data_IF_431878345738
#
_entry.id   IF_431878345738
#
_cell.length_a   1.000
_cell.length_b   1.000
_cell.length_c   1.000
_cell.angle_alpha   90.00
_cell.angle_beta   90.00
_cell.angle_gamma   90.00
#
_symmetry.space_group_name_H-M   'P 1'
#
loop_
_entity.id
_entity.type
_entity.pdbx_description
1 polymer ?
#
# COMPACT_ATOMS: atom_id res chain seq x y z
N UNK A 1 -10.04 41.83 32.35
CA UNK A 1 -10.05 40.85 31.75
C UNK A 1 -9.56 40.47 30.87
N UNK A 2 -8.27 39.87 30.57
CA UNK A 2 -7.71 39.46 29.35
C UNK A 2 -8.20 38.35 28.65
N UNK A 3 -8.06 38.69 27.12
CA UNK A 3 -8.86 38.17 25.79
C UNK A 3 -7.30 37.36 25.71
N UNK A 4 -6.75 36.61 26.02
CA UNK A 4 -6.00 35.30 25.83
C UNK A 4 -6.65 34.27 25.32
N UNK A 5 -7.08 34.34 24.16
CA UNK A 5 -6.80 33.18 22.86
C UNK A 5 -6.83 34.22 21.99
N UNK A 6 -6.21 34.31 20.44
CA UNK A 6 -5.61 34.92 19.46
C UNK A 6 -6.94 33.96 18.80
N UNK A 7 -8.26 34.54 18.25
CA UNK A 7 -9.17 33.51 17.42
C UNK A 7 -8.24 33.23 16.09
N UNK A 8 -7.50 32.33 15.66
CA UNK A 8 -7.14 32.06 14.61
C UNK A 8 -8.01 31.94 13.24
N UNK A 9 -8.42 33.33 13.33
CA UNK A 9 -8.70 33.08 11.92
C UNK A 9 -7.91 32.94 10.65
N UNK A 10 -7.47 31.99 10.73
CA UNK A 10 -6.32 31.78 9.52
C UNK A 10 -7.72 30.80 8.95
N UNK A 11 -7.68 31.12 8.13
CA UNK A 11 -8.96 30.39 6.79
C UNK A 11 -7.97 29.39 6.17
N UNK A 12 -6.99 28.64 6.82
CA UNK A 12 -6.82 27.42 6.22
C UNK A 12 -7.13 26.28 6.59
N UNK A 13 -7.57 25.74 4.84
CA UNK A 13 -7.82 24.50 4.63
C UNK A 13 -7.92 23.46 5.54
N UNK A 14 -8.80 23.01 6.11
CA UNK A 14 -8.95 21.88 6.82
C UNK A 14 -7.70 20.88 6.27
N UNK A 15 -7.85 21.11 5.60
CA UNK A 15 -7.27 19.66 4.75
C UNK A 15 -5.56 19.82 4.53
N UNK A 16 -4.70 21.10 4.56
CA UNK A 16 -3.41 21.90 4.90
C UNK A 16 -3.23 21.79 6.57
N UNK A 17 -4.23 21.63 7.33
CA UNK A 17 -3.83 21.51 9.02
C UNK A 17 -4.12 19.95 9.37
N UNK A 18 -4.51 19.00 8.18
CA UNK A 18 -4.27 17.78 8.32
C UNK A 18 -3.50 16.95 7.94
N UNK A 19 -2.79 17.57 6.72
CA UNK A 19 -1.74 17.58 6.26
C UNK A 19 -0.26 17.88 7.67
N UNK A 20 -0.03 19.34 7.43
CA UNK A 20 0.99 19.35 8.67
C UNK A 20 1.09 18.54 9.60
N UNK A 21 -0.20 18.23 10.57
CA UNK A 21 -0.33 17.75 11.70
C UNK A 21 0.47 16.11 11.33
N UNK A 22 0.18 15.47 10.09
CA UNK A 22 0.24 14.03 10.05
C UNK A 22 1.41 14.09 9.38
N UNK A 23 2.34 15.36 9.57
CA UNK A 23 3.84 15.15 8.54
C UNK A 23 4.31 15.35 9.85
N UNK A 24 4.15 16.15 11.22
CA UNK A 24 4.61 15.99 12.60
C UNK A 24 4.79 14.87 13.35
N UNK A 25 4.48 13.76 12.15
CA UNK A 25 4.23 12.58 13.24
C UNK A 25 2.77 12.28 13.84
N UNK A 26 2.13 13.21 14.46
CA UNK A 26 0.96 12.44 15.15
C UNK A 26 -0.15 11.90 14.42
N UNK A 27 -0.58 10.71 15.43
CA UNK A 27 -1.38 9.83 15.43
C UNK A 27 -2.76 10.00 14.87
N UNK A 28 -3.59 9.02 13.93
CA UNK A 28 -5.15 9.62 13.71
C UNK A 28 -5.92 10.24 15.02
N UNK A 29 -5.70 10.03 16.00
CA UNK A 29 -6.57 10.59 17.19
C UNK A 29 -6.00 11.49 17.98
N UNK A 30 -4.77 11.86 17.66
CA UNK A 30 -4.09 13.21 18.18
C UNK A 30 -3.99 14.62 17.07
N UNK A 31 -4.20 13.89 15.48
CA UNK A 31 -4.93 15.19 14.76
C UNK A 31 -6.02 15.32 14.71
N UNK A 32 -6.47 14.48 15.42
CA UNK A 32 -8.31 14.80 15.80
C UNK A 32 -8.01 15.87 17.08
N UNK A 33 -7.42 15.54 18.22
CA UNK A 33 -7.81 16.02 19.46
C UNK A 33 -6.84 17.58 18.98
N UNK A 34 -5.90 17.69 18.22
CA UNK A 34 -5.43 18.83 17.59
C UNK A 34 -6.48 19.55 17.11
N UNK A 35 -7.06 19.27 16.34
CA UNK A 35 -8.20 19.85 15.10
C UNK A 35 -9.29 20.22 15.93
N UNK A 36 -9.77 19.68 17.22
CA UNK A 36 -10.37 20.03 18.07
C UNK A 36 -10.01 21.52 18.90
N UNK A 37 -9.11 21.09 19.65
CA UNK A 37 -8.72 22.41 20.65
C UNK A 37 -8.37 23.35 19.98
N UNK A 38 -7.03 23.38 18.99
CA UNK A 38 -6.89 24.42 18.38
C UNK A 38 -7.09 25.19 17.27
N UNK A 39 -8.20 24.11 16.66
CA UNK A 39 -8.83 25.27 15.50
C UNK A 39 -10.32 24.82 15.60
N UNK A 40 -11.34 24.43 16.68
CA UNK A 40 -12.03 24.00 17.00
C UNK A 40 -13.13 23.00 15.31
N UNK A 41 -12.49 22.23 14.76
CA UNK A 41 -12.98 21.32 13.61
C UNK A 41 -13.18 20.38 14.22
N UNK A 42 -13.92 19.32 14.10
CA UNK A 42 -15.02 17.91 14.86
C UNK A 42 -14.50 17.04 13.44
N UNK A 43 -13.77 16.65 12.65
CA UNK A 43 -13.73 16.02 11.63
C UNK A 43 -13.71 14.06 12.58
N UNK A 44 -14.69 13.65 12.05
CA UNK A 44 -14.68 12.16 11.82
C UNK A 44 -13.42 11.38 11.34
N UNK A 45 -13.34 10.39 11.89
CA UNK A 45 -12.19 9.42 11.54
C UNK A 45 -12.08 9.17 10.15
N UNK A 46 -13.52 8.66 9.61
CA UNK A 46 -13.31 8.51 8.22
C UNK A 46 -13.51 9.80 7.25
N UNK A 47 -13.61 10.95 7.69
CA UNK A 47 -13.00 11.99 6.87
C UNK A 47 -12.13 12.30 7.23
N UNK A 48 -10.84 12.01 8.36
CA UNK A 48 -9.95 12.39 8.49
C UNK A 48 -9.33 11.24 7.46
N UNK A 49 -9.43 10.23 7.21
CA UNK A 49 -8.63 8.65 6.46
C UNK A 49 -9.41 9.65 4.90
N UNK A 50 -10.11 9.74 4.41
CA UNK A 50 -10.45 10.40 3.50
C UNK A 50 -9.41 11.54 2.90
N UNK A 51 -9.13 12.35 3.72
CA UNK A 51 -8.38 13.83 2.94
C UNK A 51 -7.01 13.15 2.77
N UNK A 52 -6.73 12.03 4.21
CA UNK A 52 -5.05 11.89 4.16
C UNK A 52 -4.72 10.72 2.62
N UNK A 53 -5.96 10.06 2.21
CA UNK A 53 -5.91 8.97 1.05
C UNK A 53 -6.24 9.81 -0.33
N UNK A 54 -6.32 11.01 -0.11
CA UNK A 54 -6.47 12.07 -1.44
C UNK A 54 -5.71 12.85 -1.52
N UNK A 55 -4.73 13.10 -0.37
CA UNK A 55 -3.61 13.63 -0.58
C UNK A 55 -2.28 12.43 -0.78
N UNK A 56 -2.46 10.89 -0.49
CA UNK A 56 -1.19 10.31 -0.60
C UNK A 56 -0.56 10.38 0.56
N UNK A 57 -1.07 10.30 1.67
CA UNK A 57 -0.67 10.40 3.03
C UNK A 57 -1.31 9.38 3.88
N UNK A 58 -0.20 8.35 3.82
CA UNK A 58 -0.38 7.13 4.42
C UNK A 58 1.45 6.63 5.10
N UNK A 59 0.92 6.20 6.48
CA UNK A 59 1.97 5.97 7.30
C UNK A 59 2.64 4.97 7.14
N UNK A 60 1.88 3.73 6.74
CA UNK A 60 2.87 2.45 5.90
C UNK A 60 2.81 2.76 4.29
N UNK A 61 3.88 2.85 3.90
CA UNK A 61 4.26 2.70 2.69
C UNK A 61 4.97 1.75 2.31
N UNK A 62 4.58 0.45 2.59
CA UNK A 62 5.14 -0.94 2.63
C UNK A 62 5.16 -1.49 1.04
N UNK A 63 5.58 -0.53 0.13
CA UNK A 63 5.39 -0.76 -1.65
C UNK A 63 7.08 -1.06 -1.46
N UNK A 64 7.11 -2.26 -1.75
CA UNK A 64 8.59 -2.98 -1.92
C UNK A 64 8.59 -2.35 -3.33
N UNK A 65 10.12 -1.81 -3.50
CA UNK A 65 10.47 -0.98 -4.86
C UNK A 65 9.96 -2.37 -5.79
N UNK A 66 8.85 -1.42 -6.79
CA UNK A 66 8.86 -2.22 -7.78
C UNK A 66 9.39 -3.27 -9.06
N UNK A 67 11.25 -2.94 -8.90
CA UNK A 67 12.12 -3.24 -9.62
C UNK A 67 12.30 -4.84 -9.03
N UNK A 68 12.60 -4.21 -7.62
CA UNK A 68 12.88 -5.48 -6.82
C UNK A 68 11.98 -6.39 -6.41
N UNK A 69 10.46 -6.44 -7.05
CA UNK A 69 9.35 -7.57 -7.10
C UNK A 69 9.21 -8.13 -8.20
N UNK A 70 9.72 -7.30 -9.59
CA UNK A 70 9.72 -8.43 -10.95
C UNK A 70 11.03 -8.81 -11.11
N UNK A 71 12.60 -8.86 -10.22
CA UNK A 71 13.65 -9.27 -10.40
C UNK A 71 13.38 -10.61 -9.52
N UNK A 72 12.51 -10.46 -8.45
CA UNK A 72 12.18 -11.97 -7.85
C UNK A 72 11.04 -12.69 -8.27
N UNK A 73 10.12 -12.12 -8.88
CA UNK A 73 9.05 -12.45 -9.84
C UNK A 73 9.88 -13.67 -10.92
N UNK A 74 10.76 -12.56 -11.59
CA UNK A 74 11.31 -13.27 -12.83
C UNK A 74 12.36 -14.61 -12.73
N UNK A 75 12.88 -14.77 -11.39
CA UNK A 75 13.48 -16.05 -10.80
C UNK A 75 12.89 -16.49 -10.24
N UNK A 76 11.32 -16.34 -9.93
CA UNK A 76 10.49 -17.51 -9.27
C UNK A 76 9.73 -18.41 -10.39
N UNK A 77 9.75 -17.71 -11.69
CA UNK A 77 9.00 -17.87 -12.86
C UNK A 77 10.21 -19.11 -13.84
N UNK A 78 10.69 -19.15 -12.97
CA UNK A 78 12.27 -19.84 -14.23
C UNK A 78 12.26 -21.56 -13.10
N UNK A 79 11.66 -21.71 -11.91
CA UNK A 79 11.46 -21.76 -11.37
C UNK A 79 10.09 -23.12 -10.61
N UNK A 80 9.91 -23.11 -10.08
CA UNK A 80 8.31 -23.89 -9.48
C UNK A 80 7.39 -22.80 -9.31
N UNK A 81 7.83 -21.37 -9.25
CA UNK A 81 6.91 -20.12 -9.14
C UNK A 81 5.77 -20.49 -10.22
N UNK A 82 6.17 -20.89 -11.96
CA UNK A 82 5.92 -21.01 -12.87
C UNK A 82 4.27 -21.84 -13.21
N UNK A 83 4.59 -22.24 -12.10
CA UNK A 83 3.34 -23.69 -11.44
C UNK A 83 2.06 -23.16 -11.02
N UNK A 84 2.24 -22.06 -9.79
CA UNK A 84 1.26 -21.15 -9.30
C UNK A 84 0.80 -19.84 -10.00
N UNK A 85 -0.29 -19.63 -9.37
CA UNK A 85 -1.19 -18.44 -9.52
C UNK A 85 -0.37 -17.67 -8.74
N UNK A 86 -0.45 -16.23 -9.35
CA UNK A 86 -0.31 -14.86 -8.48
C UNK A 86 -0.38 -14.55 -7.13
N UNK A 87 -1.79 -15.47 -6.43
CA UNK A 87 -2.00 -15.22 -5.04
C UNK A 87 -0.79 -16.03 -4.97
N UNK A 88 -0.72 -17.37 -4.74
CA UNK A 88 0.03 -18.49 -4.24
C UNK A 88 2.11 -17.67 -4.37
N UNK A 89 2.25 -17.31 -5.64
CA UNK A 89 3.01 -16.15 -5.70
C UNK A 89 3.72 -15.05 -4.46
N UNK A 90 2.52 -14.37 -4.85
CA UNK A 90 1.85 -12.87 -3.60
C UNK A 90 2.57 -14.05 -2.35
N UNK A 91 2.10 -14.90 -1.57
CA UNK A 91 2.37 -15.74 -0.31
C UNK A 91 3.66 -16.11 -0.64
N UNK A 92 4.14 -16.73 -1.45
CA UNK A 92 5.51 -17.09 -1.22
C UNK A 92 7.03 -15.67 -1.23
N UNK A 93 6.55 -15.00 -1.99
CA UNK A 93 7.67 -13.03 -2.38
C UNK A 93 7.19 -13.08 -0.53
N UNK A 94 5.59 -13.29 0.38
CA UNK A 94 5.73 -12.25 1.23
C UNK A 94 6.81 -13.18 2.99
N UNK A 95 6.81 -14.48 2.30
CA UNK A 95 7.13 -15.49 3.23
C UNK A 95 8.87 -15.74 3.17
N UNK A 96 9.09 -15.65 1.93
CA UNK A 96 10.40 -15.45 1.75
C UNK A 96 11.30 -14.56 1.97
N UNK A 97 10.88 -13.70 1.16
CA UNK A 97 11.45 -12.36 0.68
C UNK A 97 10.94 -10.84 1.38
N UNK A 98 9.94 -11.25 2.16
CA UNK A 98 8.93 -9.88 2.86
C UNK A 98 8.49 -8.80 2.18
N UNK A 99 8.28 -9.34 0.83
CA UNK A 99 7.11 -8.73 -0.26
C UNK A 99 6.30 -8.64 -0.39
N UNK A 100 5.45 -7.22 0.37
CA UNK A 100 3.94 -7.19 0.61
C UNK A 100 3.11 -6.70 -0.59
N UNK A 101 3.75 -6.23 -1.72
CA UNK A 101 3.00 -5.61 -2.87
C UNK A 101 2.32 -6.65 -3.47
N UNK A 102 0.87 -6.94 -3.33
CA UNK A 102 0.47 -7.87 -4.11
C UNK A 102 -0.22 -7.34 -5.72
N UNK A 103 -0.48 -6.05 -5.93
CA UNK A 103 -0.96 -5.49 -7.02
C UNK A 103 0.10 -5.42 -8.11
N UNK A 104 1.31 -5.16 -7.36
CA UNK A 104 2.59 -4.85 -8.58
C UNK A 104 3.09 -6.45 -8.69
N UNK A 105 2.77 -7.67 -7.95
CA UNK A 105 2.43 -9.36 -8.15
C UNK A 105 2.20 -9.53 -9.41
N UNK A 106 1.06 -8.66 -9.12
CA UNK A 106 -0.30 -9.67 -10.34
C UNK A 106 -0.18 -8.63 -11.24
N UNK A 107 0.45 -7.32 -11.60
CA UNK A 107 0.73 -6.68 -12.72
C UNK A 107 1.86 -7.45 -13.47
N UNK A 108 3.03 -7.83 -12.75
CA UNK A 108 4.12 -8.02 -13.46
C UNK A 108 3.75 -9.53 -13.36
N UNK A 109 3.28 -10.14 -13.30
CA UNK A 109 3.56 -11.58 -13.54
C UNK A 109 1.87 -12.08 -14.62
N UNK A 110 1.09 -10.73 -15.14
CA UNK A 110 0.62 -10.55 -16.50
C UNK A 110 1.28 -10.33 -17.14
N UNK A 111 2.18 -9.49 -17.37
CA UNK A 111 3.35 -9.15 -18.20
C UNK A 111 4.72 -10.68 -18.50
N UNK A 112 4.80 -10.80 -17.17
CA UNK A 112 6.34 -12.00 -17.29
C UNK A 112 5.43 -13.29 -17.95
N UNK A 113 4.11 -13.41 -17.65
CA UNK A 113 3.67 -15.07 -18.06
C UNK A 113 2.56 -14.97 -19.08
N UNK A 114 2.23 -14.12 -19.91
CA UNK A 114 1.28 -14.76 -20.80
C UNK A 114 0.32 -15.75 -20.95
N UNK A 115 1.76 -16.55 -21.45
CA UNK A 115 1.04 -18.11 -21.91
C UNK A 115 0.52 -18.90 -20.30
N UNK A 116 1.35 -18.89 -19.10
CA UNK A 116 0.50 -19.32 -17.98
C UNK A 116 -0.35 -18.67 -17.82
N UNK A 117 -0.83 -17.49 -17.54
CA UNK A 117 -2.08 -17.21 -17.38
C UNK A 117 -2.92 -17.40 -18.37
N UNK A 118 -2.98 -17.53 -19.46
CA UNK A 118 -3.58 -18.04 -20.36
C UNK A 118 -3.88 -19.80 -20.34
N UNK A 119 -3.40 -20.29 -19.82
CA UNK A 119 -3.12 -21.75 -19.38
C UNK A 119 -4.17 -21.97 -18.41
N UNK A 120 -3.86 -21.15 -17.47
CA UNK A 120 -4.76 -21.36 -16.24
C UNK A 120 -5.97 -20.67 -16.59
N UNK A 121 -6.34 -19.85 -17.07
CA UNK A 121 -7.68 -19.47 -17.42
C UNK A 121 -7.97 -20.48 -18.59
N UNK A 122 -7.40 -21.40 -19.48
CA UNK A 122 -7.78 -22.72 -19.51
C UNK A 122 -8.51 -23.67 -19.01
N UNK A 123 -7.90 -23.73 -17.58
CA UNK A 123 -8.53 -24.76 -16.70
C UNK A 123 -6.76 -25.98 -17.04
N UNK A 124 -5.49 -25.59 -17.99
CA UNK A 124 -4.89 -26.47 -17.99
C UNK A 124 -3.77 -26.45 -17.35
N UNK A 125 -2.91 -27.15 -16.46
CA UNK A 125 -2.37 -27.69 -15.60
C UNK A 125 -0.64 -27.76 -17.16
N UNK A 126 0.16 -27.40 -16.37
CA UNK A 126 1.34 -27.78 -16.74
C UNK A 126 2.31 -28.89 -15.70
N UNK A 127 2.34 -29.74 -16.74
CA UNK A 127 3.31 -31.07 -16.14
C UNK A 127 4.66 -30.54 -15.51
N UNK A 128 5.17 -30.56 -14.26
CA UNK A 128 6.45 -30.56 -13.08
C UNK A 128 7.31 -31.22 -14.14
N UNK A 129 8.91 -31.22 -14.83
CA UNK A 129 9.43 -31.71 -14.98
C UNK A 129 10.53 -31.67 -13.65
N UNK A 130 10.55 -33.51 -13.48
CA UNK A 130 11.62 -33.59 -12.32
C UNK A 130 12.86 -34.05 -13.40
N UNK A 131 13.82 -32.73 -13.06
CA UNK A 131 15.36 -33.34 -13.42
C UNK A 131 15.59 -34.26 -12.37
N UNK A 132 16.27 -35.63 -12.33
CA UNK A 132 16.84 -36.35 -11.44
C UNK A 132 18.05 -35.31 -11.52
N UNK A 133 19.03 -35.13 -10.05
CA UNK A 133 20.57 -34.55 -9.98
C UNK A 133 21.26 -36.31 -9.63
#
# INVERSE_FOLDING_TARGET
MPSYLPLTSTNSDRSCLIERNFNLGLNSSEILSFLLLAHGVRPSIRQLKRVLFSMGLCRRKNHSDPHVVIAVIEKELEGSGSLIGYRQLHQRLRVDYGLRDRETVRLAMKHLDLGGVERRSRHKLKRSTYSAK
#
